data_IF_258597851526
#
_entry.id   IF_258597851526
#
_cell.length_a   1.000
_cell.length_b   1.000
_cell.length_c   1.000
_cell.angle_alpha   90.00
_cell.angle_beta   90.00
_cell.angle_gamma   90.00
#
_symmetry.space_group_name_H-M   'P 1'
#
loop_
_entity.id
_entity.type
_entity.pdbx_description
1 polymer ?
#
# COMPACT_ATOMS: atom_id res chain seq x y z
N UNK A 1 47.22 -7.73 41.50
CA UNK A 1 47.23 -6.81 39.67
C UNK A 1 45.88 -6.73 39.33
N UNK A 2 45.05 -5.69 39.08
CA UNK A 2 44.36 -5.03 38.62
C UNK A 2 43.73 -5.49 36.81
N UNK A 3 43.72 -5.22 36.14
CA UNK A 3 42.41 -4.58 35.83
C UNK A 3 41.16 -5.51 35.59
N UNK A 4 39.79 -5.93 35.32
CA UNK A 4 38.96 -4.20 34.47
C UNK A 4 38.81 -4.00 33.35
N UNK A 5 37.48 -3.70 33.19
CA UNK A 5 37.09 -3.21 31.73
C UNK A 5 37.21 -4.44 30.89
N UNK A 6 36.36 -4.71 29.42
CA UNK A 6 35.39 -3.66 28.86
C UNK A 6 34.11 -4.41 29.25
N UNK A 7 33.09 -3.55 29.28
CA UNK A 7 32.12 -2.52 28.53
C UNK A 7 31.58 -3.47 27.25
N UNK A 8 29.98 -4.12 27.69
CA UNK A 8 28.91 -3.12 27.69
C UNK A 8 28.57 -2.62 26.15
N UNK A 9 28.03 -2.98 25.76
CA UNK A 9 27.96 -2.63 23.82
C UNK A 9 26.77 -3.30 23.32
N UNK A 10 25.52 -4.21 24.20
CA UNK A 10 24.48 -5.19 23.55
C UNK A 10 23.21 -4.23 23.40
N UNK A 11 23.38 -2.93 23.89
CA UNK A 11 21.63 -1.81 24.48
C UNK A 11 21.83 -0.99 24.01
N UNK A 12 22.51 -0.41 23.18
CA UNK A 12 22.25 1.46 22.54
C UNK A 12 21.49 0.99 20.89
N UNK A 13 21.64 0.32 20.28
CA UNK A 13 21.75 0.02 18.48
C UNK A 13 20.86 0.25 17.65
N UNK A 14 19.73 -0.62 18.51
CA UNK A 14 18.22 -1.23 17.52
C UNK A 14 17.40 -0.06 18.11
N UNK A 15 17.88 0.73 18.53
CA UNK A 15 16.37 2.13 19.29
C UNK A 15 16.53 3.17 17.73
N UNK A 16 17.51 3.25 17.77
CA UNK A 16 17.41 4.25 16.66
C UNK A 16 17.27 3.98 15.01
N UNK A 17 17.41 3.09 14.72
CA UNK A 17 16.67 2.30 13.68
C UNK A 17 15.34 1.82 13.48
N UNK A 18 14.64 1.93 14.73
CA UNK A 18 13.58 1.82 14.55
C UNK A 18 12.54 3.09 14.55
N UNK A 19 13.55 4.52 15.37
CA UNK A 19 12.60 5.62 15.40
C UNK A 19 13.02 6.18 13.65
N UNK A 20 14.14 5.45 13.38
CA UNK A 20 14.12 5.78 11.51
C UNK A 20 13.01 5.61 10.81
N UNK A 21 13.06 4.12 10.60
CA UNK A 21 11.47 3.46 9.92
C UNK A 21 10.20 3.90 10.11
N UNK A 22 9.98 4.66 11.66
CA UNK A 22 8.87 5.58 11.50
C UNK A 22 8.35 6.44 10.91
N UNK A 23 9.78 7.17 10.50
CA UNK A 23 9.22 8.93 10.43
C UNK A 23 9.64 8.46 8.60
N UNK A 24 10.62 7.65 8.32
CA UNK A 24 10.79 7.28 6.66
C UNK A 24 10.55 6.07 6.58
N UNK A 25 9.48 5.47 6.67
CA UNK A 25 9.05 4.06 6.35
C UNK A 25 9.19 3.76 4.59
N UNK A 26 10.27 2.92 4.16
CA UNK A 26 10.69 2.37 2.92
C UNK A 26 9.10 2.37 1.62
N UNK A 27 8.26 2.26 2.67
CA UNK A 27 6.95 2.55 1.19
C UNK A 27 5.76 3.26 2.62
N UNK A 28 5.85 4.70 2.44
CA UNK A 28 4.66 5.26 3.25
C UNK A 28 3.14 4.90 3.15
N UNK A 29 3.04 4.39 1.93
CA UNK A 29 1.84 4.25 1.78
C UNK A 29 0.73 2.63 2.45
N UNK A 30 1.87 1.95 2.78
CA UNK A 30 2.13 0.52 3.36
C UNK A 30 1.30 0.64 4.58
N UNK A 31 0.24 -0.09 4.81
CA UNK A 31 -0.57 -0.54 6.31
C UNK A 31 -1.08 1.03 6.49
N UNK A 32 -1.10 1.87 5.85
CA UNK A 32 -1.96 3.73 6.09
C UNK A 32 -3.05 3.06 5.95
N UNK A 33 -4.22 2.36 5.50
CA UNK A 33 -4.91 2.02 5.29
C UNK A 33 -5.74 0.59 5.58
N UNK A 34 -6.06 -0.15 6.34
CA UNK A 34 -6.51 -0.93 7.08
C UNK A 34 -6.69 -1.67 6.44
N UNK A 35 -7.29 -3.29 6.28
CA UNK A 35 -7.56 -4.39 5.87
C UNK A 35 -9.21 -4.08 5.36
N UNK A 36 -9.71 -3.89 6.96
CA UNK A 36 -10.92 -3.05 7.21
C UNK A 36 -11.95 -2.32 6.31
N UNK A 37 -11.45 -0.72 6.78
CA UNK A 37 -10.82 0.02 5.71
C UNK A 37 -11.01 -0.21 4.16
N UNK A 38 -10.43 -0.88 3.89
CA UNK A 38 -10.19 -1.27 2.30
C UNK A 38 -11.45 -1.97 2.02
N UNK A 39 -12.42 -2.76 2.53
CA UNK A 39 -13.41 -3.23 2.47
C UNK A 39 -14.64 -2.38 2.39
N UNK A 40 -14.52 -1.24 3.05
CA UNK A 40 -15.50 -0.09 2.99
C UNK A 40 -15.02 0.79 1.84
N UNK A 41 -13.85 1.10 1.49
CA UNK A 41 -13.64 1.94 0.72
C UNK A 41 -14.47 1.36 -1.11
N UNK A 42 -13.92 -0.24 -0.89
CA UNK A 42 -14.42 -0.97 -1.73
C UNK A 42 -15.84 -0.72 -2.15
N UNK A 43 -16.37 -0.51 -0.97
CA UNK A 43 -17.94 -0.88 -0.70
C UNK A 43 -18.30 0.51 -1.22
N UNK A 44 -18.11 1.66 -0.64
CA UNK A 44 -18.52 2.72 -0.99
C UNK A 44 -18.20 3.47 -2.52
N UNK A 45 -17.07 2.86 -3.04
CA UNK A 45 -16.62 2.83 -4.79
C UNK A 45 -17.10 2.05 -5.70
N UNK A 46 -18.03 1.29 -5.04
CA UNK A 46 -18.79 0.61 -5.74
C UNK A 46 -17.45 -0.71 -6.48
N UNK A 47 -16.19 -0.88 -5.89
CA UNK A 47 -15.11 -1.93 -6.98
C UNK A 47 -15.04 -3.23 -6.50
N UNK A 48 -15.20 -3.88 -7.70
CA UNK A 48 -14.84 -5.04 -7.84
C UNK A 48 -13.55 -5.53 -6.81
N UNK A 49 -13.60 -6.59 -6.36
CA UNK A 49 -13.00 -7.26 -5.75
C UNK A 49 -11.14 -7.33 -5.96
N UNK A 50 -11.29 -7.18 -7.72
CA UNK A 50 -10.36 -6.90 -8.98
C UNK A 50 -9.67 -5.61 -8.88
N UNK A 51 -10.96 -4.84 -9.04
CA UNK A 51 -10.16 -3.09 -8.97
C UNK A 51 -9.58 -2.83 -7.70
N UNK A 52 -10.25 -3.20 -6.39
CA UNK A 52 -9.73 -2.67 -5.17
C UNK A 52 -8.65 -3.56 -4.79
N UNK A 53 -8.42 -4.88 -5.56
CA UNK A 53 -7.07 -5.15 -5.64
C UNK A 53 -5.42 -4.71 -6.26
N UNK A 54 -5.88 -3.64 -7.58
CA UNK A 54 -5.19 -3.20 -8.11
C UNK A 54 -5.25 -1.52 -7.85
N UNK A 55 -6.54 -1.04 -7.46
CA UNK A 55 -6.36 0.06 -6.34
C UNK A 55 -5.58 0.06 -5.14
N UNK A 56 -5.45 -0.97 -4.71
CA UNK A 56 -4.52 -1.10 -3.08
C UNK A 56 -3.00 -1.05 -3.58
N UNK A 57 -3.13 -2.14 -4.13
CA UNK A 57 -1.44 -2.20 -5.10
C UNK A 57 -0.47 -0.73 -6.00
N UNK A 58 -1.13 -0.41 -6.40
CA UNK A 58 -1.42 1.36 -6.54
C UNK A 58 -1.10 1.93 -6.27
N UNK A 59 -1.89 2.13 -4.90
CA UNK A 59 -1.68 2.79 -4.15
C UNK A 59 -0.52 2.80 -2.72
N UNK A 60 0.02 1.19 -2.45
CA UNK A 60 1.07 1.28 -2.25
C UNK A 60 2.51 1.33 -3.14
N UNK A 61 2.47 1.72 -4.05
CA UNK A 61 3.37 2.58 -5.12
C UNK A 61 4.02 1.53 -6.18
N UNK A 62 3.38 0.09 -6.34
CA UNK A 62 3.42 -1.04 -7.39
C UNK A 62 3.30 -0.32 -8.94
N UNK A 63 4.57 -0.59 -9.86
CA UNK A 63 4.21 -0.44 -10.73
C UNK A 63 3.30 -1.70 -11.35
N UNK A 64 2.68 -1.24 -13.25
CA UNK A 64 1.81 -2.23 -13.91
C UNK A 64 2.65 -3.42 -13.71
N UNK A 65 4.06 -3.62 -14.07
CA UNK A 65 4.85 -4.88 -14.45
C UNK A 65 4.82 -5.65 -12.79
N UNK A 66 4.81 -4.96 -11.58
CA UNK A 66 5.03 -5.82 -10.25
C UNK A 66 3.05 -6.17 -9.99
N UNK A 67 2.42 -5.43 -10.26
CA UNK A 67 1.16 -5.68 -9.70
C UNK A 67 0.63 -6.57 -10.70
N UNK A 68 0.91 -6.99 -12.43
CA UNK A 68 1.13 -7.96 -13.21
C UNK A 68 1.56 -9.60 -12.45
N UNK A 69 2.81 -9.54 -11.94
CA UNK A 69 3.31 -10.31 -11.16
C UNK A 69 2.38 -10.61 -9.89
N UNK A 70 2.06 -9.90 -9.13
CA UNK A 70 1.54 -10.06 -7.85
C UNK A 70 0.30 -10.87 -7.57
N UNK A 71 -0.71 -10.05 -8.65
CA UNK A 71 -2.11 -11.03 -9.08
C UNK A 71 -2.02 -11.82 -9.67
N UNK A 72 -2.81 -13.25 -9.22
CA UNK A 72 -3.08 -14.22 -10.32
C UNK A 72 -4.47 -14.52 -10.63
N UNK A 73 -4.74 -14.74 -11.91
CA UNK A 73 -5.98 -15.24 -12.55
C UNK A 73 -6.44 -16.80 -11.47
N UNK A 74 -7.73 -17.13 -12.14
CA UNK A 74 -8.33 -18.42 -11.78
C UNK A 74 -7.71 -19.62 -11.86
N UNK A 75 -6.57 -19.31 -13.02
CA UNK A 75 -6.32 -20.56 -13.61
C UNK A 75 -4.87 -20.52 -13.21
N UNK A 76 -4.60 -19.94 -11.60
CA UNK A 76 -3.03 -19.65 -11.15
C UNK A 76 -2.02 -19.15 -11.53
N UNK A 77 -2.27 -18.51 -13.15
CA UNK A 77 -1.36 -17.67 -14.17
C UNK A 77 -1.19 -16.81 -13.58
N UNK A 78 -0.58 -15.41 -13.43
CA UNK A 78 -0.31 -14.04 -13.40
C UNK A 78 -1.01 -12.96 -14.26
N UNK A 79 -1.32 -11.98 -14.20
CA UNK A 79 -1.74 -11.45 -14.92
C UNK A 79 -0.89 -10.44 -16.16
N UNK A 80 -1.33 -10.14 -17.43
CA UNK A 80 -0.48 -9.11 -18.16
C UNK A 80 -0.35 -8.12 -17.28
N UNK A 81 0.90 -7.18 -18.03
CA UNK A 81 0.57 -5.61 -17.51
C UNK A 81 -0.40 -4.87 -18.37
N UNK A 82 -0.59 -5.41 -19.72
CA UNK A 82 -2.01 -4.97 -20.12
C UNK A 82 -3.39 -4.88 -19.85
N UNK A 83 -3.37 -6.13 -18.78
CA UNK A 83 -4.41 -6.43 -18.15
C UNK A 83 -4.84 -5.32 -16.76
N UNK A 84 -3.72 -5.10 -16.51
CA UNK A 84 -3.67 -4.30 -15.45
C UNK A 84 -3.20 -2.96 -15.64
N UNK A 85 -3.13 -2.65 -17.25
CA UNK A 85 -3.62 -0.90 -17.78
C UNK A 85 -5.29 -0.88 -17.85
N UNK A 86 -5.80 -2.01 -18.39
CA UNK A 86 -7.16 -2.30 -18.49
C UNK A 86 -7.81 -1.61 -17.60
N UNK A 87 -7.37 -2.63 -16.16
CA UNK A 87 -8.11 -2.06 -14.53
C UNK A 87 -7.38 -0.42 -14.34
N UNK A 88 -6.68 -0.38 -14.66
CA UNK A 88 -6.15 1.32 -14.34
C UNK A 88 -7.06 2.15 -15.14
N UNK A 89 -7.53 1.58 -16.97
CA UNK A 89 -8.22 3.04 -17.26
C UNK A 89 -9.79 3.14 -16.98
N UNK A 90 -10.37 1.44 -16.24
CA UNK A 90 -11.38 1.17 -15.74
C UNK A 90 -11.57 2.51 -14.45
N UNK A 91 -10.11 1.88 -13.26
CA UNK A 91 -10.81 2.57 -12.19
C UNK A 91 -10.35 4.45 -12.01
N UNK A 92 -9.93 4.53 -13.40
CA UNK A 92 -9.68 6.25 -13.52
C UNK A 92 -10.94 7.05 -13.85
N UNK A 93 -11.50 6.21 -14.87
CA UNK A 93 -12.99 6.55 -15.46
C UNK A 93 -13.77 6.39 -14.35
N UNK A 94 -14.03 5.47 -13.59
CA UNK A 94 -14.84 5.11 -12.26
C UNK A 94 -14.72 5.75 -11.20
N UNK A 95 -13.33 6.18 -10.72
CA UNK A 95 -13.43 7.18 -9.49
C UNK A 95 -13.17 8.68 -10.25
N UNK A 96 -13.38 9.17 -11.47
CA UNK A 96 -13.28 10.08 -12.00
C UNK A 96 -11.68 10.69 -11.41
N UNK A 97 -10.89 10.20 -11.83
CA UNK A 97 -9.28 10.30 -11.48
C UNK A 97 -8.55 10.17 -12.93
N UNK A 98 -7.17 11.09 -12.90
CA UNK A 98 -6.23 11.08 -14.22
C UNK A 98 -5.08 11.14 -13.89
N UNK A 99 -4.59 10.31 -12.59
CA UNK A 99 -3.30 10.14 -12.49
C UNK A 99 -3.46 9.24 -11.33
N UNK A 100 -2.33 8.49 -10.66
CA UNK A 100 -1.72 7.97 -9.47
C UNK A 100 -1.80 8.79 -8.54
N UNK A 101 -1.53 9.68 -8.43
CA UNK A 101 -1.49 10.77 -7.57
C UNK A 101 -2.81 11.33 -6.88
N UNK A 102 -4.19 11.19 -7.91
CA UNK A 102 -5.46 11.42 -8.04
C UNK A 102 -6.24 10.69 -6.93
N UNK A 103 -5.98 9.67 -7.97
CA UNK A 103 -6.22 7.96 -6.97
C UNK A 103 -5.79 8.49 -5.35
N UNK A 104 -4.51 8.49 -4.95
CA UNK A 104 -4.28 8.23 -3.21
C UNK A 104 -5.19 9.25 -2.66
N UNK A 105 -5.52 10.79 -3.55
CA UNK A 105 -5.64 11.72 -2.61
C UNK A 105 -7.65 11.33 -2.79
N UNK A 106 -8.19 10.63 -3.40
CA UNK A 106 -9.87 10.09 -3.77
C UNK A 106 -9.68 8.79 -2.58
N UNK A 107 -8.23 8.05 -2.00
CA UNK A 107 -8.52 6.79 -1.30
C UNK A 107 -8.45 7.84 -0.13
N UNK A 108 -7.87 8.05 0.72
CA UNK A 108 -7.52 8.49 1.63
C UNK A 108 -8.61 9.95 1.82
N UNK A 109 -9.19 10.34 1.18
CA UNK A 109 -10.59 11.22 0.94
C UNK A 109 -11.66 10.11 1.89
N UNK A 110 -11.83 8.80 1.34
CA UNK A 110 -12.58 8.00 1.67
C UNK A 110 -12.54 7.26 2.53
N UNK A 111 -11.50 7.36 2.91
CA UNK A 111 -10.59 6.30 4.75
C UNK A 111 -10.96 7.66 5.47
N UNK A 112 -10.83 8.70 5.25
CA UNK A 112 -11.20 9.99 6.50
C UNK A 112 -12.87 10.19 6.47
N UNK A 113 -13.59 9.82 5.60
CA UNK A 113 -15.17 9.78 5.78
C UNK A 113 -15.18 8.61 6.64
N UNK A 114 -15.04 7.35 6.24
CA UNK A 114 -15.01 6.16 6.96
C UNK A 114 -14.77 5.99 8.47
N UNK A 115 -13.54 7.11 8.62
CA UNK A 115 -13.24 7.16 10.13
C UNK A 115 -13.78 8.31 11.08
N UNK A 116 -15.00 9.29 10.80
CA UNK A 116 -15.87 9.72 11.02
C UNK A 116 -17.26 9.72 11.24
N UNK A 117 -17.50 8.60 10.64
CA UNK A 117 -19.35 7.75 11.17
C UNK A 117 -19.15 6.90 11.56
#
# INVERSE_FOLDING_TARGET
MQTLNEVAANGAGQSSNNRLNLLTPANPAKDLISTGEWCEIGHLLELSNRELDVARLLFEGMSREQIALALRKADGSCLSPETVRVYIDRLWRKLNVSNHMQLAIRLLRVQRLIQQG
#
